data_IF_123429239489
#
_entry.id   IF_123429239489
#
_cell.length_a   1.000
_cell.length_b   1.000
_cell.length_c   1.000
_cell.angle_alpha   90.00
_cell.angle_beta   90.00
_cell.angle_gamma   90.00
#
_symmetry.space_group_name_H-M   'P 1'
#
loop_
_entity.id
_entity.type
_entity.pdbx_description
1 polymer ?
#
# COMPACT_ATOMS: atom_id res chain seq x y z
N UNK A 1 0.25 -20.50 -8.22
CA UNK A 1 0.97 -19.30 -7.85
C UNK A 1 0.18 -18.70 -6.55
N UNK A 2 1.08 -18.93 -5.59
CA UNK A 2 0.20 -18.28 -4.46
C UNK A 2 0.09 -16.81 -4.31
N UNK A 3 -1.41 -16.37 -4.29
CA UNK A 3 -2.34 -15.64 -3.36
C UNK A 3 -1.58 -14.98 -2.43
N UNK A 4 -0.49 -14.02 -2.01
CA UNK A 4 0.18 -13.68 -1.25
C UNK A 4 -0.51 -12.35 -1.18
N UNK A 5 -1.22 -12.03 -1.31
CA UNK A 5 -1.95 -10.77 -1.11
C UNK A 5 -3.39 -10.64 -1.84
N UNK A 6 -4.35 -10.83 -1.31
CA UNK A 6 -5.96 -10.61 -1.62
C UNK A 6 -6.03 -9.37 -1.74
N UNK A 7 -6.19 -9.05 -3.56
CA UNK A 7 -6.24 -7.67 -3.32
C UNK A 7 -7.54 -7.05 -3.44
N UNK A 8 -8.48 -7.58 -3.26
CA UNK A 8 -10.13 -6.94 -2.67
C UNK A 8 -10.10 -6.95 -1.66
N UNK A 9 -9.31 -7.87 -0.47
CA UNK A 9 -9.30 -7.28 1.21
C UNK A 9 -8.09 -5.96 1.14
N UNK A 10 -7.43 -5.79 0.19
CA UNK A 10 -6.56 -4.47 0.50
C UNK A 10 -7.33 -3.37 -0.25
N UNK A 11 -8.09 -3.79 -1.26
CA UNK A 11 -9.32 -2.00 -1.78
C UNK A 11 -10.55 -2.25 -0.76
N UNK A 12 -10.67 -2.90 -0.07
CA UNK A 12 -11.64 -2.72 1.34
C UNK A 12 -11.14 -2.30 2.16
N UNK A 13 -9.75 -2.49 2.45
CA UNK A 13 -9.06 -2.18 3.62
C UNK A 13 -8.91 -0.59 3.61
N UNK A 14 -8.46 -0.16 2.41
CA UNK A 14 -8.07 1.22 1.69
C UNK A 14 -9.11 1.92 1.46
N UNK A 15 -10.35 1.72 1.54
CA UNK A 15 -11.64 2.66 1.63
C UNK A 15 -12.09 2.63 2.91
N UNK A 16 -12.14 1.72 3.92
CA UNK A 16 -12.37 1.74 5.09
C UNK A 16 -11.69 2.16 6.04
N UNK A 17 -10.45 2.45 5.96
CA UNK A 17 -8.76 2.76 6.81
C UNK A 17 -9.31 4.17 6.82
N UNK A 18 -8.80 4.91 8.52
CA UNK A 18 -8.63 6.05 8.46
C UNK A 18 -7.40 6.45 8.05
N UNK A 19 -7.42 7.87 8.02
CA UNK A 19 -5.96 8.69 7.58
C UNK A 19 -4.93 8.57 8.28
N UNK A 20 -4.91 8.45 9.43
CA UNK A 20 -3.32 7.27 10.27
C UNK A 20 -3.49 6.22 9.77
N UNK A 21 -4.35 5.17 9.59
CA UNK A 21 -3.93 3.74 9.23
C UNK A 21 -3.06 4.28 7.72
N UNK A 22 -4.18 4.82 6.66
CA UNK A 22 -3.12 5.02 5.78
C UNK A 22 -1.75 5.60 5.60
N UNK A 23 -1.35 6.88 6.47
CA UNK A 23 -0.76 6.91 6.86
C UNK A 23 1.22 6.06 7.14
N UNK A 24 0.80 5.26 8.16
CA UNK A 24 1.27 4.42 9.06
C UNK A 24 1.10 3.10 8.02
N UNK A 25 0.72 2.85 7.39
CA UNK A 25 0.69 1.99 6.16
C UNK A 25 1.44 2.31 5.16
N UNK A 26 1.48 3.63 4.67
CA UNK A 26 2.33 3.96 3.77
C UNK A 26 3.94 4.25 4.03
N UNK A 27 4.28 4.30 5.40
CA UNK A 27 5.27 4.66 5.63
C UNK A 27 6.24 3.15 6.13
N UNK A 28 5.37 2.53 6.84
CA UNK A 28 5.74 0.82 7.05
C UNK A 28 6.19 0.03 5.24
N UNK A 29 5.57 0.52 4.31
CA UNK A 29 5.60 -0.45 3.30
C UNK A 29 6.74 0.26 2.05
N UNK A 30 6.94 2.01 2.75
CA UNK A 30 7.67 2.82 1.81
C UNK A 30 9.12 2.14 3.19
N UNK A 31 9.36 2.21 3.98
CA UNK A 31 10.37 1.15 5.03
C UNK A 31 10.97 0.18 4.09
N UNK A 32 10.10 -0.85 4.35
CA UNK A 32 10.38 -2.15 3.42
C UNK A 32 10.30 -2.29 2.51
N UNK A 33 10.00 -1.43 1.29
CA UNK A 33 10.52 -1.28 0.56
C UNK A 33 12.04 -0.87 -0.31
N UNK A 34 12.46 0.36 1.00
CA UNK A 34 14.24 1.03 0.90
C UNK A 34 14.50 0.07 1.80
N UNK A 35 14.32 -0.66 2.42
CA UNK A 35 15.10 -1.50 3.42
C UNK A 35 15.62 -3.39 3.48
N UNK A 36 13.98 -3.58 3.03
CA UNK A 36 13.51 -4.84 3.39
C UNK A 36 13.91 -6.18 2.16
N UNK A 37 13.14 -5.21 1.31
CA UNK A 37 12.57 -6.08 0.24
C UNK A 37 13.76 -6.36 -0.98
N UNK A 38 14.53 -7.49 -1.09
CA UNK A 38 15.88 -7.51 -2.33
C UNK A 38 15.03 -8.18 -3.29
N UNK A 39 13.93 -9.06 -3.68
CA UNK A 39 13.38 -8.87 -4.91
C UNK A 39 12.66 -8.24 -5.91
N UNK A 40 12.80 -8.18 -6.68
CA UNK A 40 12.46 -7.00 -8.06
C UNK A 40 11.11 -7.27 -8.45
N UNK A 41 10.70 -8.15 -8.25
CA UNK A 41 8.86 -8.59 -8.88
C UNK A 41 8.20 -8.15 -7.45
N UNK A 42 8.41 -8.57 -5.66
CA UNK A 42 8.15 -8.11 -4.44
C UNK A 42 8.27 -6.38 -4.58
N UNK A 43 9.61 -5.72 -4.80
CA UNK A 43 9.13 -4.44 -4.82
C UNK A 43 8.26 -3.96 -5.74
N UNK A 44 8.30 -4.23 -6.71
CA UNK A 44 7.49 -3.86 -8.03
C UNK A 44 5.75 -3.70 -7.76
N UNK A 45 5.62 -4.89 -6.93
CA UNK A 45 4.24 -5.39 -6.38
C UNK A 45 3.79 -4.26 -5.44
N UNK A 46 4.68 -4.17 -4.24
CA UNK A 46 5.01 -2.94 -3.08
C UNK A 46 5.13 -1.80 -3.68
N UNK A 47 5.76 -1.52 -5.05
CA UNK A 47 5.66 -0.20 -4.89
C UNK A 47 3.71 0.25 -5.51
N UNK A 48 3.69 -0.61 -5.93
CA UNK A 48 2.31 -0.39 -6.95
C UNK A 48 0.70 -0.33 -5.94
N UNK A 49 1.15 -1.44 -4.63
CA UNK A 49 0.47 -1.25 -3.17
C UNK A 49 0.27 0.25 -2.74
N UNK A 50 1.68 0.82 -2.47
CA UNK A 50 2.18 2.44 -2.35
C UNK A 50 1.42 3.17 -3.13
N UNK A 51 1.73 2.97 -4.78
CA UNK A 51 1.06 4.35 -4.90
C UNK A 51 -0.42 4.39 -5.25
N UNK A 52 -1.29 2.84 -4.79
CA UNK A 52 -2.85 3.01 -4.37
C UNK A 52 -2.91 3.50 -2.78
N UNK A 53 -2.30 3.56 -2.13
CA UNK A 53 -2.53 4.17 -0.95
C UNK A 53 -2.58 5.78 -0.79
N UNK A 54 -1.46 6.34 -1.86
CA UNK A 54 -1.10 7.49 -1.76
C UNK A 54 -2.36 8.28 -2.92
N UNK A 55 -2.32 7.89 -3.78
CA UNK A 55 -3.77 8.11 -4.42
C UNK A 55 -4.73 7.99 -3.72
N UNK A 56 -5.03 7.16 -2.91
CA UNK A 56 -6.43 7.09 -2.32
C UNK A 56 -6.71 8.65 -0.90
N UNK A 57 -5.54 8.49 -0.67
CA UNK A 57 -4.78 9.39 0.83
C UNK A 57 -5.30 11.28 0.03
N UNK A 58 -4.72 11.02 -1.63
CA UNK A 58 -4.78 12.46 -2.38
C UNK A 58 -6.33 12.42 -2.69
N UNK A 59 -6.80 11.66 -3.02
CA UNK A 59 -8.52 11.96 -3.28
C UNK A 59 -9.54 12.09 -2.28
N UNK A 60 -8.90 11.50 -1.23
CA UNK A 60 -9.50 11.92 0.30
C UNK A 60 -9.45 13.71 0.66
N UNK A 61 -7.84 14.10 0.39
CA UNK A 61 -7.45 15.36 0.68
C UNK A 61 -8.08 16.35 0.03
N UNK A 62 -8.72 16.02 -1.51
CA UNK A 62 -9.47 16.83 -2.67
C UNK A 62 -10.86 16.74 -2.50
N UNK A 63 -11.68 15.85 -1.47
CA UNK A 63 -12.70 16.07 -0.95
C UNK A 63 -13.34 16.98 -0.18
#
# INVERSE_FOLDING_TARGET
MGAIFDMKAFFRWLETSSERELLQRRDQLQHAIEHKFTESSVITDAKYLLKEIEQEMLARTMR
#
